data_IF_666095892401
#
_entry.id   IF_666095892401
#
_cell.length_a   1.000
_cell.length_b   1.000
_cell.length_c   1.000
_cell.angle_alpha   90.00
_cell.angle_beta   90.00
_cell.angle_gamma   90.00
#
_symmetry.space_group_name_H-M   'P 1'
#
loop_
_entity.id
_entity.type
_entity.pdbx_description
1 polymer ?
#
# COMPACT_ATOMS: atom_id res chain seq x y z
N UNK A 1 14.27 -21.09 6.25
CA UNK A 1 15.08 -20.50 7.30
C UNK A 1 15.52 -19.30 6.64
N UNK A 2 14.42 -17.81 6.77
CA UNK A 2 14.76 -16.83 5.75
C UNK A 2 16.36 -16.15 6.43
N UNK A 3 17.20 -15.63 5.33
CA UNK A 3 18.57 -15.47 5.69
C UNK A 3 18.51 -14.01 6.15
N UNK A 4 19.67 -13.78 7.12
CA UNK A 4 20.12 -13.02 7.81
C UNK A 4 20.59 -12.21 7.11
N UNK A 5 20.49 -10.51 6.59
CA UNK A 5 21.56 -9.87 6.43
C UNK A 5 22.56 -8.81 7.27
N UNK A 6 23.41 -8.69 7.14
CA UNK A 6 24.42 -7.86 7.46
C UNK A 6 24.19 -6.64 7.68
N UNK A 7 24.62 -5.41 8.51
CA UNK A 7 24.92 -4.16 8.46
C UNK A 7 25.42 -3.55 7.36
N UNK A 8 26.40 -4.06 6.57
CA UNK A 8 27.49 -3.80 5.66
C UNK A 8 26.87 -3.96 4.07
N UNK A 9 26.05 -5.32 3.94
CA UNK A 9 25.20 -5.96 3.10
C UNK A 9 23.98 -5.22 2.91
N UNK A 10 23.61 -4.47 3.94
CA UNK A 10 22.28 -3.92 3.58
C UNK A 10 22.59 -2.07 3.15
N UNK A 11 23.68 -1.54 3.82
CA UNK A 11 24.08 -0.61 3.65
C UNK A 11 24.65 -0.73 1.63
N UNK A 12 25.00 -1.86 1.36
CA UNK A 12 25.62 -1.71 0.12
C UNK A 12 24.50 -2.00 -0.78
N UNK A 13 23.57 -2.65 -0.78
CA UNK A 13 22.16 -3.17 -1.35
C UNK A 13 21.28 -1.91 -1.44
N UNK A 14 21.24 -0.97 -0.40
CA UNK A 14 19.87 0.04 -0.42
C UNK A 14 20.94 1.46 -0.79
N UNK A 15 22.47 0.91 -0.71
CA UNK A 15 23.17 2.70 -1.12
C UNK A 15 22.73 3.76 -0.41
N UNK A 16 22.92 3.41 0.99
CA UNK A 16 22.53 4.71 1.75
C UNK A 16 23.37 4.13 3.29
N UNK A 17 23.97 5.77 3.67
CA UNK A 17 24.73 5.43 4.97
C UNK A 17 24.21 5.09 6.06
N UNK A 18 25.09 4.86 7.08
CA UNK A 18 25.24 3.83 8.49
C UNK A 18 23.97 4.70 9.21
N UNK A 19 24.23 5.82 9.65
CA UNK A 19 23.28 6.81 10.55
C UNK A 19 21.98 6.66 9.84
N UNK A 20 21.49 6.21 8.07
CA UNK A 20 20.42 6.67 7.56
C UNK A 20 19.83 5.27 7.90
N UNK A 21 20.75 3.76 7.84
CA UNK A 21 20.27 2.84 7.93
C UNK A 21 19.92 2.33 9.22
N UNK A 22 20.46 3.40 10.35
CA UNK A 22 20.15 3.05 12.11
C UNK A 22 19.18 3.31 12.51
N UNK A 23 18.35 4.50 11.46
CA UNK A 23 17.14 4.88 12.10
C UNK A 23 15.80 4.38 11.11
N UNK A 24 16.21 3.92 9.75
CA UNK A 24 15.38 3.09 9.46
C UNK A 24 15.29 1.52 10.21
N UNK A 25 16.00 1.08 10.81
CA UNK A 25 16.04 -0.18 10.79
C UNK A 25 15.38 -0.42 12.23
N UNK A 26 15.35 1.21 13.18
CA UNK A 26 14.88 0.77 14.44
C UNK A 26 13.45 1.05 14.57
N UNK A 27 12.94 2.14 13.66
CA UNK A 27 11.56 2.20 13.00
C UNK A 27 10.97 1.32 12.47
N UNK A 28 11.79 -0.13 11.52
CA UNK A 28 11.18 -1.26 11.22
C UNK A 28 10.89 -2.03 12.09
N UNK A 29 12.41 -2.21 12.89
CA UNK A 29 11.84 -2.92 14.29
C UNK A 29 10.68 -2.82 15.38
N UNK A 30 10.67 -1.54 15.58
CA UNK A 30 9.24 -1.12 16.42
C UNK A 30 8.18 -1.32 15.75
N UNK A 31 8.09 -1.44 13.98
CA UNK A 31 6.58 -1.85 13.48
C UNK A 31 6.64 -3.32 13.36
N UNK A 32 7.60 -4.03 14.16
CA UNK A 32 7.47 -5.30 14.25
C UNK A 32 7.76 -5.99 12.32
N UNK A 33 7.94 -5.48 11.98
CA UNK A 33 8.22 -5.40 10.34
C UNK A 33 9.92 -6.31 10.06
N UNK A 34 10.71 -6.51 10.99
CA UNK A 34 11.93 -6.89 11.24
C UNK A 34 12.25 -7.21 12.29
N UNK A 35 13.08 -8.19 12.33
CA UNK A 35 13.69 -8.54 13.82
C UNK A 35 15.10 -8.31 13.69
N UNK A 36 15.65 -7.70 14.76
CA UNK A 36 17.06 -7.84 14.93
C UNK A 36 17.98 -8.48 16.16
N UNK A 37 19.30 -8.58 15.43
CA UNK A 37 20.13 -9.55 16.41
C UNK A 37 21.22 -8.21 17.01
N UNK A 38 20.66 -8.54 18.09
CA UNK A 38 21.62 -7.11 18.85
C UNK A 38 22.58 -7.76 19.40
N UNK A 39 23.64 -7.16 19.73
CA UNK A 39 24.98 -7.26 20.07
C UNK A 39 25.08 -6.80 21.40
N UNK A 40 25.84 -7.66 22.26
CA UNK A 40 25.66 -7.47 23.95
C UNK A 40 26.00 -6.03 24.19
N UNK A 41 27.25 -4.81 23.37
CA UNK A 41 27.64 -3.66 23.40
C UNK A 41 27.83 -3.10 21.98
N UNK A 42 27.92 -1.54 21.80
CA UNK A 42 27.90 -0.83 20.46
C UNK A 42 27.02 -0.69 19.53
N UNK A 43 27.16 -1.51 18.33
CA UNK A 43 26.28 -1.44 17.18
C UNK A 43 24.99 -1.65 17.73
N UNK A 44 23.81 -1.36 16.72
CA UNK A 44 22.63 -1.08 17.00
C UNK A 44 21.63 -3.06 16.64
N UNK A 45 22.41 -3.31 15.81
CA UNK A 45 22.66 -4.79 15.23
C UNK A 45 23.58 -5.31 14.65
N UNK A 46 23.61 -6.70 14.48
CA UNK A 46 24.94 -7.51 13.82
C UNK A 46 24.44 -8.05 12.82
N UNK A 47 22.90 -8.72 12.60
CA UNK A 47 22.14 -8.84 11.80
C UNK A 47 20.52 -8.29 11.58
N UNK A 48 19.94 -8.47 10.72
CA UNK A 48 18.51 -8.54 10.54
C UNK A 48 17.70 -9.51 9.39
N UNK A 49 16.05 -9.92 9.88
CA UNK A 49 15.86 -10.52 8.82
C UNK A 49 13.76 -9.66 8.99
N UNK A 50 13.71 -10.24 7.52
CA UNK A 50 12.39 -9.98 7.78
C UNK A 50 11.09 -11.02 8.31
N UNK A 51 10.32 -10.12 9.29
CA UNK A 51 9.24 -10.85 10.36
C UNK A 51 8.17 -11.61 9.06
N UNK A 52 7.79 -12.36 9.70
CA UNK A 52 6.70 -13.10 9.05
C UNK A 52 5.77 -11.89 9.04
N UNK A 53 5.10 -11.20 9.86
CA UNK A 53 4.44 -9.92 9.58
C UNK A 53 5.27 -9.18 8.38
N UNK A 54 6.59 -8.95 8.29
CA UNK A 54 7.24 -8.45 7.31
C UNK A 54 6.71 -8.97 5.81
N UNK A 55 6.64 -10.14 6.00
CA UNK A 55 6.52 -10.95 4.58
C UNK A 55 5.09 -10.86 3.91
N UNK A 56 4.25 -10.95 4.85
CA UNK A 56 2.95 -10.71 4.97
C UNK A 56 2.59 -9.58 4.13
N UNK A 57 3.23 -8.20 4.74
CA UNK A 57 2.53 -6.99 4.56
C UNK A 57 3.42 -6.67 2.97
N UNK A 58 4.82 -7.75 2.87
CA UNK A 58 5.44 -7.06 1.23
C UNK A 58 4.58 -7.72 0.06
N UNK A 59 3.96 -9.14 0.50
CA UNK A 59 3.14 -9.85 -0.11
C UNK A 59 1.94 -8.94 -0.32
N UNK A 60 1.59 -8.35 0.16
CA UNK A 60 0.02 -7.59 0.07
C UNK A 60 0.75 -5.80 -0.40
N UNK A 61 0.92 -6.23 -1.96
CA UNK A 61 1.35 -4.43 -2.47
C UNK A 61 0.37 -3.61 -2.21
N UNK A 62 -0.65 -3.90 -2.16
CA UNK A 62 -2.03 -2.74 -1.67
C UNK A 62 -1.87 -2.07 -0.20
N UNK A 63 -2.07 -3.08 0.77
CA UNK A 63 -1.58 -2.73 2.04
C UNK A 63 -0.29 -1.72 2.34
N UNK A 64 1.50 -2.35 1.59
CA UNK A 64 2.79 -2.20 1.75
C UNK A 64 2.37 -0.60 1.36
N UNK A 65 1.82 -0.21 -0.12
CA UNK A 65 1.68 0.71 -0.41
C UNK A 65 0.97 1.92 0.27
N UNK A 66 -0.10 1.83 1.08
CA UNK A 66 -0.97 2.46 1.71
C UNK A 66 -0.39 2.58 3.05
N UNK A 67 0.47 1.73 3.68
CA UNK A 67 1.56 1.69 4.82
C UNK A 67 2.43 2.88 4.85
N UNK A 68 3.39 2.68 3.32
CA UNK A 68 4.52 3.35 3.24
C UNK A 68 4.28 3.94 1.80
N UNK A 69 3.44 5.12 1.67
CA UNK A 69 3.05 5.96 0.38
C UNK A 69 4.39 6.58 -0.13
N UNK A 70 4.42 6.46 -1.02
CA UNK A 70 5.23 6.85 -1.66
C UNK A 70 5.49 8.73 -1.76
N UNK A 71 6.29 9.48 -1.27
CA UNK A 71 5.86 10.98 -0.79
C UNK A 71 6.44 11.86 -2.24
N UNK A 72 4.86 11.21 -2.92
CA UNK A 72 4.84 12.34 -3.91
C UNK A 72 4.16 13.56 -3.88
N UNK A 73 3.93 14.52 -2.98
CA UNK A 73 4.34 15.92 -2.85
C UNK A 73 3.03 16.71 -3.39
N UNK A 74 1.83 15.70 -3.45
CA UNK A 74 0.49 16.70 -3.89
C UNK A 74 -0.44 16.29 -2.69
N UNK A 75 -0.48 17.35 -1.52
CA UNK A 75 -2.14 17.36 -0.67
C UNK A 75 -2.94 17.81 -1.38
N UNK A 76 -3.56 16.98 -2.60
CA UNK A 76 -4.80 17.37 -2.86
C UNK A 76 -6.20 17.52 -2.04
N UNK A 77 -6.69 18.75 -1.70
CA UNK A 77 -8.07 18.60 -0.75
C UNK A 77 -8.99 17.09 -1.21
N UNK A 78 -9.30 16.97 -0.22
CA UNK A 78 -10.30 15.31 -0.18
C UNK A 78 -11.72 15.81 -1.51
N UNK A 79 -12.02 16.65 -1.54
CA UNK A 79 -13.35 17.34 -2.71
C UNK A 79 -12.80 16.56 -3.99
N UNK A 80 -11.64 16.96 -4.23
CA UNK A 80 -10.70 16.44 -5.81
C UNK A 80 -10.96 14.82 -6.44
N UNK A 81 -10.73 14.26 -4.92
CA UNK A 81 -10.41 13.05 -5.20
C UNK A 81 -11.80 11.87 -5.53
N UNK A 82 -12.90 12.46 -5.31
CA UNK A 82 -13.72 12.03 -5.47
C UNK A 82 -13.99 12.28 -6.95
N UNK A 83 -13.75 12.98 -7.43
CA UNK A 83 -14.05 13.68 -8.59
C UNK A 83 -12.89 13.06 -10.00
N UNK A 84 -11.81 12.46 -9.37
CA UNK A 84 -10.69 11.58 -9.86
C UNK A 84 -11.72 10.18 -10.59
N UNK A 85 -12.20 9.48 -9.24
CA UNK A 85 -13.14 8.26 -9.58
C UNK A 85 -14.01 8.90 -11.12
N UNK A 86 -14.93 9.81 -10.93
CA UNK A 86 -15.85 9.84 -12.00
C UNK A 86 -15.11 10.46 -13.30
N UNK A 87 -14.32 10.95 -13.08
CA UNK A 87 -13.51 10.95 -14.81
C UNK A 87 -12.93 9.73 -15.15
N UNK A 88 -12.83 8.56 -14.04
CA UNK A 88 -11.87 7.23 -14.42
C UNK A 88 -12.87 6.70 -14.72
N UNK A 89 -14.20 6.57 -14.46
CA UNK A 89 -15.34 6.13 -15.39
C UNK A 89 -15.53 6.51 -16.07
N UNK A 90 -15.89 8.16 -16.55
CA UNK A 90 -16.29 8.26 -17.97
C UNK A 90 -15.18 8.26 -19.09
N UNK A 91 -13.98 7.88 -18.58
CA UNK A 91 -12.77 7.79 -19.63
C UNK A 91 -12.99 5.91 -19.78
N UNK A 92 -13.59 5.10 -18.83
CA UNK A 92 -14.13 3.47 -19.35
C UNK A 92 -14.59 3.95 -20.56
N UNK A 93 -16.39 4.27 -19.80
CA UNK A 93 -17.29 4.39 -21.07
C UNK A 93 -17.10 4.88 -22.09
N UNK A 94 -15.78 5.86 -22.40
CA UNK A 94 -15.65 6.34 -23.83
C UNK A 94 -14.66 5.12 -24.34
N UNK A 95 -13.78 4.27 -24.40
CA UNK A 95 -13.35 3.52 -24.92
C UNK A 95 -13.78 2.69 -25.79
N UNK A 96 -13.49 2.77 -27.22
CA UNK A 96 -14.55 2.33 -28.39
C UNK A 96 -14.05 0.72 -27.93
N UNK A 97 -13.10 0.32 -27.54
CA UNK A 97 -12.42 -1.16 -27.91
C UNK A 97 -12.49 -2.23 -27.08
N UNK A 98 -13.01 -1.59 -25.77
CA UNK A 98 -13.40 -2.45 -24.82
C UNK A 98 -15.21 -2.65 -24.83
N UNK A 99 -15.25 -4.39 -24.59
CA UNK A 99 -16.66 -4.88 -24.46
C UNK A 99 -17.68 -4.07 -23.31
N UNK A 100 -19.10 -4.04 -23.78
CA UNK A 100 -19.78 -3.14 -23.00
C UNK A 100 -20.14 -3.64 -21.55
N UNK A 101 -20.32 -4.84 -21.71
CA UNK A 101 -20.57 -5.83 -20.18
C UNK A 101 -19.25 -5.76 -19.49
N UNK A 102 -17.60 -5.81 -20.00
CA UNK A 102 -16.64 -5.49 -19.35
C UNK A 102 -16.73 -4.37 -18.59
N UNK A 103 -17.07 -3.19 -19.64
CA UNK A 103 -16.93 -1.71 -19.22
C UNK A 103 -18.02 -1.46 -17.47
N UNK A 104 -19.07 -1.90 -18.06
CA UNK A 104 -20.83 -1.85 -16.53
C UNK A 104 -19.45 -2.41 -15.69
N UNK A 105 -18.83 -3.71 -15.94
CA UNK A 105 -18.90 -4.40 -14.57
C UNK A 105 -17.41 -3.79 -14.20
N UNK A 106 -16.52 -3.39 -14.47
CA UNK A 106 -15.57 -2.89 -14.30
C UNK A 106 -15.79 -1.50 -13.37
N UNK A 107 -16.77 -0.56 -14.53
CA UNK A 107 -17.47 0.86 -13.37
C UNK A 107 -18.10 0.72 -12.02
N UNK A 108 -19.17 -0.83 -12.17
CA UNK A 108 -19.54 -1.18 -10.76
C UNK A 108 -18.75 -0.97 -9.47
N UNK A 109 -17.28 -2.22 -10.00
CA UNK A 109 -16.72 -1.76 -8.95
C UNK A 109 -15.77 -0.94 -8.59
N UNK A 110 -15.60 -0.05 -9.68
CA UNK A 110 -14.88 1.11 -8.81
C UNK A 110 -16.01 2.31 -8.06
N UNK A 111 -17.20 2.44 -8.65
CA UNK A 111 -18.41 2.84 -7.80
C UNK A 111 -18.25 2.06 -6.32
N UNK A 112 -18.44 1.17 -6.13
CA UNK A 112 -18.64 -0.07 -4.65
C UNK A 112 -17.27 0.44 -3.95
N UNK A 113 -15.89 0.95 -4.41
CA UNK A 113 -14.74 1.60 -3.75
C UNK A 113 -15.58 2.85 -3.37
N UNK A 114 -15.73 3.85 -4.04
CA UNK A 114 -16.43 4.99 -3.66
C UNK A 114 -17.36 5.59 -2.99
N UNK A 115 -18.31 4.18 -2.69
CA UNK A 115 -19.83 4.43 -1.78
C UNK A 115 -18.60 3.93 -0.74
N UNK A 116 -17.78 2.50 -0.64
CA UNK A 116 -17.36 2.26 0.76
C UNK A 116 -16.13 3.26 1.26
N UNK A 117 -15.43 4.48 0.28
CA UNK A 117 -14.32 5.18 0.63
C UNK A 117 -15.47 6.12 0.95
N UNK A 118 -17.01 6.58 1.16
CA UNK A 118 -17.66 7.60 1.65
C UNK A 118 -18.39 7.77 3.27
N UNK A 119 -18.21 5.81 3.46
CA UNK A 119 -18.39 5.87 4.73
C UNK A 119 -17.87 6.43 5.83
N UNK A 120 -18.41 6.72 7.56
CA UNK A 120 -17.66 7.22 7.96
C UNK A 120 -16.20 6.09 8.87
N UNK A 121 -16.81 4.63 8.52
CA UNK A 121 -16.14 3.52 8.49
C UNK A 121 -15.67 2.62 7.23
N UNK A 122 -14.96 3.08 6.49
CA UNK A 122 -14.51 2.26 5.66
C UNK A 122 -13.61 1.23 5.91
N UNK A 123 -14.17 0.11 5.06
CA UNK A 123 -13.45 -1.18 5.30
C UNK A 123 -12.66 -1.34 4.17
N UNK A 124 -11.37 -1.62 4.85
CA UNK A 124 -10.15 -2.06 4.08
C UNK A 124 -10.31 -2.93 3.11
N UNK A 125 -10.74 -4.65 3.63
CA UNK A 125 -11.00 -5.80 3.26
C UNK A 125 -11.74 -5.73 1.99
N UNK A 126 -12.91 -4.61 2.49
CA UNK A 126 -13.60 -4.85 1.17
C UNK A 126 -13.50 -3.78 -0.56
N UNK A 127 -12.73 -3.03 -0.04
CA UNK A 127 -11.77 -2.64 -0.55
C UNK A 127 -10.36 -3.08 -1.34
N UNK A 128 -9.94 -4.26 -1.02
CA UNK A 128 -9.22 -4.92 -1.30
C UNK A 128 -10.02 -6.06 -2.15
N UNK A 129 -10.50 -6.61 -1.62
CA UNK A 129 -11.69 -6.89 -3.01
C UNK A 129 -12.10 -6.65 -4.29
N UNK A 130 -12.67 -5.44 -3.99
CA UNK A 130 -13.10 -4.94 -5.50
C UNK A 130 -12.01 -4.03 -6.08
N UNK A 131 -10.72 -4.30 -5.47
CA UNK A 131 -9.86 -3.99 -6.60
C UNK A 131 -8.88 -5.38 -6.96
N UNK A 132 -9.34 -6.35 -6.27
CA UNK A 132 -9.25 -7.42 -6.68
C UNK A 132 -9.60 -7.99 -8.25
N UNK A 133 -11.09 -7.84 -7.93
CA UNK A 133 -11.75 -7.95 -9.33
C UNK A 133 -11.81 -6.90 -10.47
N UNK A 134 -11.05 -5.85 -9.88
CA UNK A 134 -10.39 -4.96 -11.11
C UNK A 134 -9.37 -5.51 -11.90
N UNK A 135 -8.34 -5.76 -10.98
CA UNK A 135 -7.20 -6.09 -11.26
C UNK A 135 -7.44 -7.67 -12.34
N UNK A 136 -8.31 -8.63 -12.07
CA UNK A 136 -8.51 -9.92 -12.86
C UNK A 136 -9.32 -9.42 -14.09
N UNK A 137 -9.83 -7.98 -14.13
CA UNK A 137 -10.34 -7.73 -15.38
C UNK A 137 -9.78 -6.98 -16.39
N UNK A 138 -9.15 -5.89 -15.99
CA UNK A 138 -8.45 -5.25 -16.39
C UNK A 138 -7.11 -4.29 -15.91
N UNK A 139 -5.67 -4.72 -15.83
CA UNK A 139 -4.60 -4.56 -15.27
C UNK A 139 -4.41 -2.63 -15.16
N UNK A 140 -4.84 -2.14 -15.86
CA UNK A 140 -4.31 -1.02 -16.81
C UNK A 140 -5.67 0.07 -16.06
N UNK A 141 -6.42 0.20 -16.19
CA UNK A 141 -7.89 0.47 -15.02
C UNK A 141 -6.99 0.19 -13.33
N UNK A 142 -6.86 -1.16 -13.09
CA UNK A 142 -6.21 -1.45 -11.71
C UNK A 142 -5.38 -0.48 -11.14
N UNK A 143 -4.02 -0.23 -12.17
CA UNK A 143 -3.18 0.78 -11.59
C UNK A 143 -3.58 2.45 -12.00
N UNK A 144 -4.70 2.66 -12.85
CA UNK A 144 -5.09 3.83 -12.06
C UNK A 144 -6.04 4.13 -11.39
N UNK A 145 -7.27 3.41 -10.59
CA UNK A 145 -7.77 3.35 -9.46
C UNK A 145 -6.46 3.07 -7.97
N UNK A 146 -5.48 2.52 -8.24
CA UNK A 146 -4.42 2.39 -7.13
C UNK A 146 -3.87 4.01 -7.48
N UNK A 147 -3.52 4.48 -8.18
CA UNK A 147 -2.99 5.54 -8.43
C UNK A 147 -3.98 6.72 -7.28
N UNK A 148 -5.49 6.60 -7.63
CA UNK A 148 -6.08 7.30 -7.06
C UNK A 148 -6.15 6.62 -5.11
N UNK A 149 -6.45 5.55 -4.91
CA UNK A 149 -6.22 5.05 -3.79
C UNK A 149 -5.13 5.61 -3.15
N UNK A 150 -3.85 5.42 -3.52
CA UNK A 150 -2.61 5.69 -3.04
C UNK A 150 -2.82 7.19 -2.34
N UNK A 151 -3.54 8.08 -3.08
CA UNK A 151 -3.59 9.61 -2.58
C UNK A 151 -3.42 9.67 -0.82
N UNK A 152 -2.64 10.50 -0.67
CA UNK A 152 -2.42 10.39 1.34
C UNK A 152 -3.54 10.40 1.87
N UNK A 153 -5.02 11.14 1.09
CA UNK A 153 -6.06 11.52 2.04
C UNK A 153 -6.74 10.15 2.01
N UNK A 154 -6.70 9.14 0.94
CA UNK A 154 -7.24 7.80 1.35
C UNK A 154 -6.40 6.87 1.99
N UNK A 155 -5.09 6.81 1.62
CA UNK A 155 -4.52 5.59 2.16
C UNK A 155 -3.91 6.32 3.60
N UNK A 156 -4.01 7.18 4.48
CA UNK A 156 -4.71 7.75 5.50
C UNK A 156 -5.55 6.69 5.99
N UNK A 157 -6.95 6.92 5.56
CA UNK A 157 -8.08 6.72 6.09
C UNK A 157 -8.16 4.99 5.81
N UNK A 158 -7.54 4.73 4.61
CA UNK A 158 -7.67 2.92 4.72
C UNK A 158 -6.14 2.07 5.65
N UNK A 159 -5.73 3.07 5.90
CA UNK A 159 -3.93 2.15 6.87
C UNK A 159 -5.38 2.19 8.16
N UNK A 160 -5.50 3.28 8.66
CA UNK A 160 -6.43 3.07 9.62
C UNK A 160 -7.81 1.88 9.67
N UNK A 161 -7.70 1.90 8.59
CA UNK A 161 -9.09 0.73 8.52
C UNK A 161 -8.63 -0.68 8.43
N UNK A 162 -7.46 -0.43 7.52
CA UNK A 162 -6.46 -2.01 8.09
C UNK A 162 -5.95 -2.50 9.60
N UNK A 163 -5.60 -1.07 9.84
CA UNK A 163 -5.22 -1.31 11.56
C UNK A 163 -6.17 -2.12 12.51
N UNK A 164 -7.10 -1.26 12.25
CA UNK A 164 -8.57 -2.01 13.04
C UNK A 164 -9.07 -3.56 12.62
N UNK A 165 -9.29 -3.27 11.23
CA UNK A 165 -9.72 -4.58 11.15
C UNK A 165 -8.85 -6.03 11.10
N UNK A 166 -7.73 -5.66 10.56
CA UNK A 166 -6.39 -6.63 10.51
C UNK A 166 -5.67 -7.17 11.64
N UNK A 167 -6.23 -6.26 12.92
CA UNK A 167 -5.27 -6.54 14.48
C UNK A 167 -4.18 -4.69 14.29
N UNK A 168 -3.91 -4.56 15.19
CA UNK A 168 -2.73 -4.46 15.62
C UNK A 168 -1.61 -5.21 15.96
N UNK A 169 -1.03 -5.79 14.90
CA UNK A 169 0.01 -6.61 14.99
C UNK A 169 0.84 -6.24 14.79
#
# INVERSE_FOLDING_TARGET
PYYRITPKELENALNIGFKELNYNIIYLEEKGLIELQKPLEGSIFVGVRISSKGIDLVEDECRFDIMFPADKGEKLAPTHIFAKFNLLIDSIESINNIDNGLKKLITAEIREIQNELKKIEPSYTKIKKFLGKIKQKDDNIYEKVMAIIKNPNISSILAESAKRELGNV
#
